data_IF_547372535745
#
_entry.id   IF_547372535745
#
_cell.length_a   1.000
_cell.length_b   1.000
_cell.length_c   1.000
_cell.angle_alpha   90.00
_cell.angle_beta   90.00
_cell.angle_gamma   90.00
#
_symmetry.space_group_name_H-M   'P 1'
#
loop_
_entity.id
_entity.type
_entity.pdbx_description
1 polymer ?
#
# COMPACT_ATOMS: atom_id res chain seq x y z
N UNK A 1 16.77 -7.50 3.88
CA UNK A 1 15.37 -8.93 3.37
C UNK A 1 14.84 -8.90 2.07
N UNK A 2 14.09 -7.68 1.71
CA UNK A 2 13.67 -7.29 0.37
C UNK A 2 14.25 -7.16 -0.29
N UNK A 3 15.70 -6.69 -0.26
CA UNK A 3 16.37 -6.45 -1.75
C UNK A 3 16.94 -7.66 -1.84
N UNK A 4 17.36 -8.71 -1.56
CA UNK A 4 17.66 -9.56 -1.87
C UNK A 4 16.16 -10.44 -2.44
N UNK A 5 15.17 -10.25 -2.08
CA UNK A 5 13.91 -10.91 -2.59
C UNK A 5 13.33 -10.18 -3.54
N UNK A 6 13.85 -8.95 -4.26
CA UNK A 6 13.84 -8.15 -4.91
C UNK A 6 14.68 -8.51 -6.27
N UNK A 7 15.87 -9.66 -5.67
CA UNK A 7 16.66 -9.60 -6.71
C UNK A 7 16.68 -11.02 -7.49
N UNK A 8 15.97 -11.90 -6.53
CA UNK A 8 15.29 -13.30 -6.71
C UNK A 8 13.82 -13.21 -7.78
N UNK A 9 13.55 -12.12 -6.89
CA UNK A 9 12.16 -12.47 -8.37
C UNK A 9 12.86 -11.66 -9.50
N UNK A 10 13.62 -10.37 -10.02
CA UNK A 10 14.30 -10.36 -11.14
C UNK A 10 14.61 -11.49 -12.17
N UNK A 11 15.55 -12.26 -11.55
CA UNK A 11 16.16 -13.15 -11.76
C UNK A 11 15.08 -14.35 -12.32
N UNK A 12 14.05 -14.51 -11.50
CA UNK A 12 13.11 -14.91 -12.06
C UNK A 12 12.37 -14.78 -13.13
N UNK A 13 12.23 -13.88 -12.92
CA UNK A 13 11.19 -12.96 -14.31
C UNK A 13 11.90 -13.43 -15.71
N UNK A 14 13.12 -13.18 -15.54
CA UNK A 14 14.26 -13.14 -17.02
C UNK A 14 14.37 -14.32 -17.15
N UNK A 15 14.42 -15.62 -16.48
CA UNK A 15 14.79 -16.32 -16.31
C UNK A 15 13.42 -17.53 -17.80
N UNK A 16 12.37 -16.85 -17.98
CA UNK A 16 11.29 -17.52 -18.53
C UNK A 16 10.90 -18.40 -18.11
N UNK A 17 11.15 -19.09 -16.87
CA UNK A 17 10.44 -20.07 -16.05
C UNK A 17 9.13 -19.68 -15.23
N UNK A 18 8.51 -19.79 -15.96
CA UNK A 18 6.85 -19.65 -15.08
C UNK A 18 6.35 -20.16 -13.66
N UNK A 19 7.04 -21.22 -13.18
CA UNK A 19 7.24 -22.21 -12.17
C UNK A 19 7.85 -21.34 -10.96
N UNK A 20 8.69 -21.13 -11.70
CA UNK A 20 10.37 -20.20 -10.80
C UNK A 20 9.14 -18.64 -10.47
N UNK A 21 9.32 -17.79 -11.48
CA UNK A 21 8.23 -16.74 -11.23
C UNK A 21 7.39 -16.84 -10.49
N UNK A 22 6.26 -17.79 -10.82
CA UNK A 22 5.25 -17.51 -9.37
C UNK A 22 5.60 -17.78 -8.26
N UNK A 23 6.50 -18.97 -7.76
CA UNK A 23 7.09 -19.21 -6.58
C UNK A 23 7.81 -18.16 -6.27
N UNK A 24 8.54 -17.26 -6.84
CA UNK A 24 8.93 -15.72 -6.00
C UNK A 24 7.92 -14.95 -6.14
N UNK A 25 6.72 -15.01 -6.90
CA UNK A 25 5.85 -13.64 -6.71
C UNK A 25 5.21 -14.15 -5.21
N UNK A 26 5.34 -15.75 -4.86
CA UNK A 26 4.86 -15.57 -3.98
C UNK A 26 5.04 -15.45 -2.72
N UNK A 27 6.29 -15.80 -2.69
CA UNK A 27 7.24 -15.60 -1.57
C UNK A 27 7.76 -14.08 -1.46
N UNK A 28 7.72 -13.25 -2.66
CA UNK A 28 7.97 -11.82 -2.40
C UNK A 28 7.06 -11.35 -1.63
N UNK A 29 5.88 -11.39 -1.77
CA UNK A 29 4.10 -10.89 -1.39
C UNK A 29 4.25 -11.76 0.20
N UNK A 30 4.69 -12.50 0.93
CA UNK A 30 5.10 -13.27 1.92
C UNK A 30 5.93 -12.39 2.59
N UNK A 31 7.07 -12.45 2.45
CA UNK A 31 8.02 -11.30 3.02
C UNK A 31 7.51 -9.86 3.01
N UNK A 32 6.82 -9.17 2.16
CA UNK A 32 6.23 -8.26 2.00
C UNK A 32 5.43 -7.97 3.01
N UNK A 33 4.66 -8.60 3.64
CA UNK A 33 3.39 -8.59 4.67
C UNK A 33 4.06 -8.66 5.67
N UNK A 34 5.35 -10.01 6.12
CA UNK A 34 5.90 -9.98 7.45
C UNK A 34 6.98 -8.49 7.71
N UNK A 35 7.46 -7.80 6.49
CA UNK A 35 7.92 -6.61 6.88
C UNK A 35 7.10 -5.59 7.13
N UNK A 36 6.02 -5.32 6.66
CA UNK A 36 4.84 -4.61 7.34
C UNK A 36 4.46 -4.24 8.49
N UNK A 37 4.64 -5.84 8.85
CA UNK A 37 4.12 -6.14 10.18
C UNK A 37 4.68 -5.61 11.43
N UNK A 38 6.38 -6.07 10.94
CA UNK A 38 7.22 -5.30 11.62
C UNK A 38 7.34 -3.79 11.75
N UNK A 39 7.21 -3.46 10.61
CA UNK A 39 7.47 -2.04 10.32
C UNK A 39 6.02 -1.10 10.85
N UNK A 40 4.68 -1.39 11.19
CA UNK A 40 3.12 -1.62 11.67
C UNK A 40 3.12 -0.19 12.37
N UNK A 41 4.23 -0.10 13.32
CA UNK A 41 4.67 1.08 14.49
C UNK A 41 4.22 2.51 13.46
N UNK A 42 4.99 2.53 12.44
CA UNK A 42 5.01 3.75 11.47
C UNK A 42 4.22 3.56 10.41
N UNK A 43 3.62 5.19 9.96
CA UNK A 43 2.50 4.86 8.70
C UNK A 43 3.42 5.24 7.61
N UNK A 44 4.39 5.95 7.69
CA UNK A 44 5.31 6.59 6.62
C UNK A 44 6.31 5.40 6.27
N UNK A 45 6.75 4.11 7.21
CA UNK A 45 7.03 2.94 7.11
C UNK A 45 6.34 1.86 6.08
N UNK A 46 4.95 1.82 6.57
CA UNK A 46 3.83 0.93 5.96
C UNK A 46 3.64 1.52 4.44
N UNK A 47 3.81 2.61 4.00
CA UNK A 47 3.08 3.47 2.82
C UNK A 47 4.66 3.13 1.88
N UNK A 48 5.84 3.33 2.53
CA UNK A 48 7.07 3.07 1.63
C UNK A 48 7.56 1.61 0.90
N UNK A 49 6.53 0.57 2.30
CA UNK A 49 6.61 -0.66 1.83
C UNK A 49 5.93 -1.32 0.62
N UNK A 50 4.79 -0.35 0.73
CA UNK A 50 3.53 -0.16 -0.15
C UNK A 50 4.17 -0.39 -1.41
N UNK A 51 4.72 1.03 -1.76
CA UNK A 51 5.11 1.77 -3.01
C UNK A 51 6.25 0.46 -3.29
N UNK A 52 6.71 0.05 -2.47
CA UNK A 52 8.30 -0.91 -3.19
C UNK A 52 7.51 -2.06 -3.88
N UNK A 53 6.33 -2.80 -2.93
CA UNK A 53 5.64 -3.66 -3.51
C UNK A 53 5.14 -3.52 -4.79
N UNK A 54 4.65 -2.08 -5.09
CA UNK A 54 3.94 -1.94 -6.46
C UNK A 54 4.98 -1.65 -7.33
N UNK A 55 6.37 -1.19 -7.07
CA UNK A 55 7.36 -1.19 -7.83
C UNK A 55 7.95 -2.23 -8.46
N UNK A 56 7.30 -3.44 -7.62
CA UNK A 56 7.82 -4.79 -7.75
C UNK A 56 7.18 -5.66 -9.13
N UNK A 57 5.74 -5.22 -8.77
CA UNK A 57 4.95 -5.83 -9.52
C UNK A 57 4.04 -4.83 -10.75
N UNK A 58 5.12 -3.67 -10.29
CA UNK A 58 4.53 -2.79 -12.10
C UNK A 58 4.97 -3.18 -13.27
N UNK A 59 4.41 -3.33 -14.27
CA UNK A 59 4.30 -3.83 -15.64
C UNK A 59 4.60 -5.30 -15.38
N UNK A 60 4.10 -6.27 -14.87
CA UNK A 60 3.18 -7.67 -14.65
C UNK A 60 1.60 -7.47 -15.63
N UNK A 61 1.90 -8.27 -16.14
CA UNK A 61 0.59 -8.58 -17.07
C UNK A 61 -0.58 -9.54 -16.43
N UNK A 62 -0.70 -9.39 -14.90
CA UNK A 62 -1.41 -9.96 -14.14
C UNK A 62 -2.76 -9.23 -13.99
N UNK A 63 -3.59 -8.78 -14.23
CA UNK A 63 -5.00 -8.64 -14.55
C UNK A 63 -5.41 -8.28 -13.00
N UNK A 64 -4.94 -8.98 -11.85
CA UNK A 64 -5.18 -8.58 -10.67
C UNK A 64 -4.22 -8.45 -9.80
N UNK A 65 -3.11 -7.69 -9.81
CA UNK A 65 -2.03 -6.88 -9.97
C UNK A 65 -2.91 -5.74 -8.64
N UNK A 66 -3.71 -5.03 -9.86
CA UNK A 66 -4.34 -3.66 -8.89
C UNK A 66 -5.02 -4.04 -7.68
N UNK A 67 -5.73 -4.90 -7.91
CA UNK A 67 -6.71 -5.24 -6.67
C UNK A 67 -5.38 -5.67 -5.14
N UNK A 68 -4.53 -6.65 -5.47
CA UNK A 68 -3.83 -6.83 -4.04
C UNK A 68 -2.84 -5.84 -4.08
N UNK A 69 -2.69 -4.63 -4.35
CA UNK A 69 -1.89 -3.68 -4.13
C UNK A 69 -2.97 -2.70 -3.64
N UNK A 70 -3.91 -2.86 -3.77
CA UNK A 70 -4.92 -2.04 -3.63
C UNK A 70 -5.42 -2.34 -1.82
N UNK A 71 -5.72 -3.73 -1.91
CA UNK A 71 -5.43 -4.23 -0.54
C UNK A 71 -4.68 -4.55 0.60
N UNK A 72 -3.25 -4.23 0.16
CA UNK A 72 -2.31 -3.97 0.95
C UNK A 72 -2.43 -2.45 1.45
N UNK A 73 -2.28 -1.24 0.61
CA UNK A 73 -2.91 -0.33 0.90
C UNK A 73 -3.93 -0.01 2.64
N UNK A 74 -5.26 -0.78 1.73
CA UNK A 74 -5.73 -0.73 3.02
C UNK A 74 -5.83 -1.38 4.14
N UNK A 75 -5.23 -2.48 4.11
CA UNK A 75 -4.39 -3.32 5.36
C UNK A 75 -4.06 -2.43 6.00
N UNK A 76 -2.60 -2.29 5.19
CA UNK A 76 -1.33 -1.45 6.20
C UNK A 76 -1.78 -0.40 6.61
N UNK A 77 -2.76 0.33 6.23
CA UNK A 77 -3.44 1.60 6.46
C UNK A 77 -4.52 1.97 7.98
N UNK A 78 -5.27 0.37 8.22
CA UNK A 78 -5.99 0.02 8.90
C UNK A 78 -5.36 -0.51 10.40
N UNK A 79 -3.93 -0.93 9.89
CA UNK A 79 -3.16 -1.20 11.45
C UNK A 79 -2.74 0.19 12.01
N UNK A 80 -2.43 1.35 11.66
CA UNK A 80 -2.31 2.26 12.20
C UNK A 80 -2.69 3.73 11.14
N UNK A 81 -4.07 4.10 11.65
CA UNK A 81 -4.97 5.02 10.61
C UNK A 81 -4.24 6.37 11.83
N UNK A 82 -3.51 7.28 10.45
CA UNK A 82 -3.89 8.52 10.35
C UNK A 82 -4.20 8.92 9.52
N UNK A 83 -4.80 10.42 9.54
CA UNK A 83 -5.42 11.25 8.78
C UNK A 83 -4.52 11.77 7.13
N UNK A 84 -3.13 11.83 7.98
CA UNK A 84 -1.94 12.47 7.12
C UNK A 84 -1.76 11.46 6.56
N UNK A 85 -1.91 10.10 6.70
CA UNK A 85 -1.25 8.92 5.47
C UNK A 85 -2.37 8.30 4.74
N UNK A 86 -3.67 8.89 5.49
CA UNK A 86 -5.04 8.34 4.16
C UNK A 86 -5.26 9.15 3.42
N UNK A 87 -4.81 10.36 3.53
CA UNK A 87 -4.54 11.48 2.22
C UNK A 87 -3.66 11.18 1.04
N UNK A 88 -3.04 10.51 1.42
CA UNK A 88 -1.82 9.91 0.62
C UNK A 88 -1.80 8.74 -0.02
N UNK A 89 -2.55 7.56 0.87
CA UNK A 89 -2.31 6.32 0.54
C UNK A 89 -4.15 6.20 -0.61
N UNK A 90 -5.42 7.71 -0.05
CA UNK A 90 -6.41 7.92 -1.04
C UNK A 90 -5.63 8.08 -2.48
N UNK A 91 -4.85 8.92 -2.60
CA UNK A 91 -4.57 8.96 -3.72
C UNK A 91 -3.96 7.89 -4.48
N UNK A 92 -2.98 7.27 -4.05
CA UNK A 92 -2.70 5.99 -4.74
C UNK A 92 -3.38 5.17 -5.28
N UNK A 93 -4.78 4.79 -4.06
CA UNK A 93 -5.95 4.26 -4.68
C UNK A 93 -6.58 4.89 -5.95
N UNK A 94 -7.01 5.86 -5.66
CA UNK A 94 -7.44 6.41 -6.69
C UNK A 94 -6.99 6.37 -7.86
N UNK A 95 -5.52 6.28 -8.01
CA UNK A 95 -4.93 6.50 -9.55
C UNK A 95 -4.72 4.43 -9.73
N UNK A 96 -5.31 4.13 -8.95
CA UNK A 96 -5.68 2.30 -9.52
C UNK A 96 -6.79 2.17 -9.54
N UNK A 97 -7.81 3.32 -9.57
CA UNK A 97 -9.31 3.28 -10.16
C UNK A 97 -10.12 2.50 -8.70
N UNK A 98 -9.84 2.79 -7.44
CA UNK A 98 -10.17 2.31 -6.72
C UNK A 98 -10.93 2.88 -5.44
N UNK A 99 -12.13 3.91 -6.36
CA UNK A 99 -12.50 5.07 -5.77
C UNK A 99 -13.23 4.74 -4.03
N UNK A 100 -13.70 3.57 -3.69
CA UNK A 100 -14.33 3.19 -3.15
C UNK A 100 -13.62 2.67 -1.96
N UNK A 101 -12.40 2.32 -2.05
CA UNK A 101 -11.37 1.81 -0.80
C UNK A 101 -10.82 3.03 -0.49
N UNK A 102 -10.70 4.22 -1.54
CA UNK A 102 -10.30 5.53 -1.14
C UNK A 102 -10.83 6.04 -0.02
N UNK A 103 -12.24 6.21 -0.55
CA UNK A 103 -13.21 6.85 0.59
C UNK A 103 -12.92 5.88 1.66
N UNK A 104 -13.10 4.54 1.91
CA UNK A 104 -13.06 4.23 3.17
C UNK A 104 -11.62 4.28 4.19
N UNK A 105 -10.70 4.53 3.20
CA UNK A 105 -9.25 5.05 3.98
C UNK A 105 -9.20 6.25 4.61
N UNK A 106 -9.92 7.27 3.99
CA UNK A 106 -10.06 8.72 4.37
C UNK A 106 -10.93 8.62 5.52
N UNK A 107 -11.92 7.70 5.42
CA UNK A 107 -13.14 7.77 6.49
C UNK A 107 -12.48 6.96 7.60
N UNK A 108 -11.74 6.47 7.54
CA UNK A 108 -10.71 5.94 8.86
C UNK A 108 -9.67 6.61 9.63
N UNK A 109 -9.34 7.38 8.11
CA UNK A 109 -8.05 8.33 8.99
C UNK A 109 -8.53 9.59 9.32
N UNK A 110 -10.26 9.96 9.15
CA UNK A 110 -10.64 10.58 10.01
C UNK A 110 -11.01 10.23 11.35
N UNK A 111 -12.03 9.18 11.27
CA UNK A 111 -12.72 8.74 12.48
C UNK A 111 -11.32 7.93 13.51
N UNK A 112 -10.30 7.38 13.24
CA UNK A 112 -9.37 7.22 14.07
C UNK A 112 -8.11 7.75 13.95
N UNK A 113 -7.82 8.14 13.25
CA UNK A 113 -6.45 8.71 12.54
C UNK A 113 -6.11 10.26 13.13
N UNK A 114 -7.16 10.92 13.15
CA UNK A 114 -7.03 12.62 13.43
C UNK A 114 -5.54 13.05 14.56
N UNK A 115 -5.72 12.28 15.48
CA UNK A 115 -5.43 12.40 16.75
C UNK A 115 -3.80 11.66 16.82
N UNK A 116 -3.51 11.33 15.62
CA UNK A 116 -2.38 10.35 15.66
C UNK A 116 -1.54 10.99 15.64
N UNK A 117 0.14 10.52 16.16
CA UNK A 117 1.67 10.85 16.41
C UNK A 117 1.42 11.56 14.67
N UNK A 118 2.13 12.69 15.10
CA UNK A 118 2.68 13.46 13.39
C UNK A 118 1.16 14.53 12.82
N UNK A 119 0.32 13.90 12.82
CA UNK A 119 -0.63 14.47 12.40
C UNK A 119 -1.45 15.76 12.78
N UNK A 120 -1.09 16.79 12.12
CA UNK A 120 -1.26 17.94 12.11
C UNK A 120 -2.98 18.40 11.84
N UNK A 121 -3.72 19.65 11.93
CA UNK A 121 -4.89 20.08 11.86
C UNK A 121 -5.08 20.08 10.46
N UNK A 122 -3.76 20.81 9.70
CA UNK A 122 -4.03 21.19 7.99
C UNK A 122 -4.15 19.60 7.51
N UNK A 123 -3.28 18.48 8.00
CA UNK A 123 -3.71 17.39 7.50
C UNK A 123 -5.28 16.86 7.61
N UNK A 124 -5.65 16.76 8.67
CA UNK A 124 -7.08 16.81 9.12
C UNK A 124 -7.95 17.15 7.92
N UNK A 125 -8.11 18.48 7.60
CA UNK A 125 -8.60 19.39 7.13
C UNK A 125 -8.08 18.65 5.66
N UNK A 126 -7.58 18.63 5.03
CA UNK A 126 -6.77 17.75 3.64
C UNK A 126 -7.58 16.64 3.28
N UNK A 127 -7.43 15.59 4.35
CA UNK A 127 -8.05 14.52 4.32
C UNK A 127 -9.83 14.70 4.02
N UNK A 128 -10.43 15.66 5.10
CA UNK A 128 -11.33 15.69 4.89
C UNK A 128 -11.93 16.81 3.40
N UNK A 129 -11.64 17.40 3.05
CA UNK A 129 -11.61 18.12 1.76
C UNK A 129 -11.35 17.16 0.31
N UNK A 130 -10.81 15.73 0.40
CA UNK A 130 -10.49 14.34 -0.60
C UNK A 130 -11.28 13.82 -0.54
N UNK A 131 -12.15 13.67 1.06
CA UNK A 131 -13.66 12.53 1.38
C UNK A 131 -14.43 13.38 0.45
N UNK A 132 -14.71 15.08 0.80
CA UNK A 132 -15.84 15.76 0.33
C UNK A 132 -15.91 15.56 -1.10
N UNK A 133 -14.44 15.49 -1.75
CA UNK A 133 -14.64 15.56 -3.39
C UNK A 133 -15.21 14.27 -4.35
N UNK A 134 -14.91 13.45 -3.31
CA UNK A 134 -15.00 11.82 -3.49
C UNK A 134 -16.98 10.92 -3.39
N UNK A 135 -17.46 11.77 -2.80
CA UNK A 135 -18.84 11.80 -1.87
C UNK A 135 -19.79 12.85 -3.83
#
# INVERSE_FOLDING_TARGET
MLKAMEAKFKEAKESGNEEEYQAARKLNAMMFAFSSIDDYYTSTSMVENVERYEEIYTGEKDAAYKDRVAGWYVFLHQLSPSAKTAAYVADKLLALDKKEQAKEVLTLGLKDGSSAAGVEESDVKACQAKLDELK
#
